data_IF_368910277859
#
_entry.id   IF_368910277859
#
_cell.length_a   1.000
_cell.length_b   1.000
_cell.length_c   1.000
_cell.angle_alpha   90.00
_cell.angle_beta   90.00
_cell.angle_gamma   90.00
#
_symmetry.space_group_name_H-M   'P 1'
#
loop_
_entity.id
_entity.type
_entity.pdbx_description
1 polymer ?
#
# COMPACT_ATOMS: atom_id res chain seq x y z
N UNK A 1 4.40 -13.89 -14.44
CA UNK A 1 3.25 -14.11 -14.23
C UNK A 1 2.84 -12.94 -14.60
N UNK A 2 1.39 -12.54 -15.36
CA UNK A 2 1.16 -11.30 -15.34
C UNK A 2 0.64 -10.29 -13.73
N UNK A 3 0.87 -9.43 -13.79
CA UNK A 3 0.50 -8.83 -12.22
C UNK A 3 -1.33 -8.68 -11.89
N UNK A 4 -1.80 -8.72 -13.19
CA UNK A 4 -3.22 -8.52 -13.25
C UNK A 4 -3.94 -10.04 -12.31
N UNK A 5 -2.96 -10.86 -13.09
CA UNK A 5 -3.42 -12.66 -13.09
C UNK A 5 -3.03 -12.87 -11.30
N UNK A 6 -1.94 -12.24 -10.97
CA UNK A 6 -1.54 -12.24 -9.16
C UNK A 6 -2.80 -11.87 -8.68
N UNK A 7 -2.96 -10.74 -8.69
CA UNK A 7 -4.10 -9.73 -7.57
C UNK A 7 -5.38 -10.92 -8.07
N UNK A 8 -5.64 -11.15 -9.20
CA UNK A 8 -6.85 -11.73 -9.20
C UNK A 8 -6.89 -13.79 -8.40
N UNK A 9 -5.69 -13.85 -8.69
CA UNK A 9 -5.95 -15.05 -7.70
C UNK A 9 -5.70 -15.32 -6.40
N UNK A 10 -4.93 -14.09 -5.69
CA UNK A 10 -4.79 -13.65 -4.51
C UNK A 10 -6.14 -13.64 -3.73
N UNK A 11 -6.81 -12.73 -4.45
CA UNK A 11 -8.42 -12.55 -4.07
C UNK A 11 -9.37 -13.82 -3.86
N UNK A 12 -9.04 -14.59 -5.12
CA UNK A 12 -9.76 -15.86 -5.16
C UNK A 12 -9.48 -16.80 -4.17
N UNK A 13 -8.02 -16.67 -3.93
CA UNK A 13 -7.73 -17.57 -2.89
C UNK A 13 -8.21 -17.30 -1.40
N UNK A 14 -8.36 -15.95 -1.00
CA UNK A 14 -8.81 -15.61 -0.09
C UNK A 14 -10.39 -15.68 0.01
N UNK A 15 -11.18 -15.52 -1.06
CA UNK A 15 -12.87 -15.35 -0.70
C UNK A 15 -12.98 -17.28 -0.35
N UNK A 16 -12.15 -18.15 -1.49
CA UNK A 16 -12.24 -19.69 -0.93
C UNK A 16 -11.85 -19.82 0.42
N UNK A 17 -11.25 -19.34 1.05
CA UNK A 17 -10.68 -19.70 2.63
C UNK A 17 -11.66 -19.18 3.14
N UNK A 18 -12.02 -17.57 2.98
CA UNK A 18 -13.46 -17.42 3.81
C UNK A 18 -14.24 -18.34 3.99
N UNK A 19 -14.79 -18.82 3.01
CA UNK A 19 -15.81 -19.42 2.62
C UNK A 19 -15.39 -21.13 2.81
N UNK A 20 -14.63 -21.58 3.37
CA UNK A 20 -14.35 -22.71 3.84
C UNK A 20 -14.36 -23.75 2.98
N UNK A 21 -14.20 -23.82 1.41
CA UNK A 21 -14.64 -24.36 0.42
C UNK A 21 -13.39 -24.79 -0.03
N UNK A 22 -12.18 -25.01 0.14
CA UNK A 22 -10.87 -24.82 -0.40
C UNK A 22 -11.08 -26.42 -1.00
N UNK A 23 -11.04 -27.35 -0.05
CA UNK A 23 -11.34 -29.03 -0.18
C UNK A 23 -9.93 -29.64 0.01
N UNK A 24 -9.10 -30.03 -0.53
CA UNK A 24 -7.50 -31.07 -0.22
C UNK A 24 -6.88 -30.04 -0.94
N UNK A 25 -5.30 -30.04 -0.26
CA UNK A 25 -4.65 -29.23 -0.77
C UNK A 25 -4.24 -29.32 -2.23
N UNK A 26 -4.62 -30.73 -2.84
CA UNK A 26 -4.75 -30.85 -4.48
C UNK A 26 -5.68 -30.23 -5.27
N UNK A 27 -6.71 -30.22 -4.71
CA UNK A 27 -8.35 -29.36 -5.39
C UNK A 27 -7.87 -28.10 -5.79
N UNK A 28 -7.43 -27.30 -3.60
CA UNK A 28 -7.34 -26.39 -3.82
C UNK A 28 -6.58 -25.44 -4.74
N UNK A 29 -5.48 -26.31 -5.32
CA UNK A 29 -4.47 -25.87 -5.98
C UNK A 29 -5.10 -25.77 -7.42
N UNK A 30 -5.72 -27.13 -7.62
CA UNK A 30 -6.34 -26.99 -9.06
C UNK A 30 -7.38 -25.74 -8.93
N UNK A 31 -8.37 -25.42 -8.05
CA UNK A 31 -9.09 -24.48 -7.92
C UNK A 31 -8.44 -22.90 -8.40
N UNK A 32 -7.51 -22.86 -7.90
CA UNK A 32 -6.50 -21.71 -8.00
C UNK A 32 -6.04 -21.80 -9.46
N UNK A 33 -5.57 -23.02 -10.44
CA UNK A 33 -4.64 -23.29 -11.24
C UNK A 33 -3.20 -22.82 -11.28
N UNK A 34 -2.86 -23.24 -9.75
CA UNK A 34 -1.29 -23.68 -9.06
C UNK A 34 -1.02 -25.02 -9.07
N UNK A 35 0.43 -25.37 -9.05
CA UNK A 35 0.91 -26.22 -8.62
C UNK A 35 0.24 -26.28 -6.99
N UNK A 36 0.66 -27.40 -6.53
CA UNK A 36 0.68 -27.26 -5.07
C UNK A 36 1.94 -26.70 -4.13
N UNK A 37 2.78 -27.10 -4.69
CA UNK A 37 4.27 -26.23 -4.22
C UNK A 37 3.89 -25.08 -4.18
N UNK A 38 3.18 -24.47 -5.15
CA UNK A 38 2.62 -22.58 -5.40
C UNK A 38 2.04 -22.38 -4.40
N UNK A 39 1.02 -23.09 -4.09
CA UNK A 39 -0.40 -22.88 -2.99
C UNK A 39 0.51 -22.62 -1.62
N UNK A 40 1.60 -23.76 -1.15
CA UNK A 40 1.82 -23.28 0.18
C UNK A 40 3.02 -22.51 -0.28
N UNK A 41 3.64 -21.64 -1.08
CA UNK A 41 4.28 -20.60 -1.71
C UNK A 41 3.43 -19.48 -0.84
N UNK A 42 2.56 -19.28 -1.62
CA UNK A 42 1.01 -18.22 -1.21
C UNK A 42 0.69 -18.33 0.26
N UNK A 43 0.69 -19.73 0.81
CA UNK A 43 0.21 -19.26 2.00
C UNK A 43 1.19 -19.09 3.36
N UNK A 44 2.52 -19.20 2.80
CA UNK A 44 4.02 -18.65 3.40
C UNK A 44 3.43 -17.00 3.39
N UNK A 45 3.40 -16.50 1.95
CA UNK A 45 3.58 -15.55 1.71
C UNK A 45 2.62 -14.72 2.65
N UNK A 46 0.78 -15.08 2.94
CA UNK A 46 -0.21 -14.92 3.84
C UNK A 46 0.65 -14.72 5.17
N UNK A 47 1.14 -15.64 5.71
CA UNK A 47 1.60 -15.98 7.03
C UNK A 47 3.07 -14.60 7.38
N UNK A 48 3.61 -14.11 6.32
CA UNK A 48 4.08 -13.02 6.46
C UNK A 48 3.20 -11.74 6.27
N UNK A 49 2.41 -11.41 5.91
CA UNK A 49 1.25 -10.40 6.21
C UNK A 49 0.78 -10.56 7.25
N UNK A 50 1.12 -11.73 8.21
CA UNK A 50 -0.05 -11.54 9.77
C UNK A 50 -0.86 -12.89 9.82
N UNK A 51 -1.43 -13.25 8.26
CA UNK A 51 -2.28 -14.25 8.38
C UNK A 51 -1.92 -15.80 8.35
N UNK A 52 -2.23 -16.27 9.49
CA UNK A 52 -1.55 -18.07 9.35
C UNK A 52 -3.18 -18.70 8.85
N UNK A 53 -2.94 -19.44 7.73
CA UNK A 53 -3.93 -20.55 7.19
C UNK A 53 -3.24 -21.17 7.59
N UNK A 54 -4.30 -22.52 7.93
CA UNK A 54 -4.10 -23.38 8.48
C UNK A 54 -5.33 -24.58 7.73
N UNK A 55 -4.28 -25.75 7.10
CA UNK A 55 -5.34 -27.22 7.26
C UNK A 55 -6.20 -27.90 7.99
N UNK A 56 -7.09 -27.89 7.96
CA UNK A 56 -8.07 -28.86 8.91
C UNK A 56 -8.30 -30.00 8.39
N UNK A 57 -7.88 -31.04 8.97
CA UNK A 57 -7.89 -32.51 7.97
C UNK A 57 -9.69 -33.56 8.41
N UNK A 58 -9.70 -32.69 9.47
CA UNK A 58 -11.47 -32.93 10.24
C UNK A 58 -12.50 -32.11 8.95
N UNK A 59 -12.16 -31.20 8.40
CA UNK A 59 -13.12 -30.37 7.92
C UNK A 59 -12.63 -30.53 6.24
N UNK A 60 -11.53 -30.78 6.17
CA UNK A 60 -11.22 -31.29 4.69
C UNK A 60 -10.93 -29.65 3.92
N UNK A 61 -10.39 -28.61 4.55
CA UNK A 61 -10.50 -26.64 4.80
C UNK A 61 -9.77 -26.38 4.77
N UNK A 62 -9.20 -25.79 4.22
CA UNK A 62 -8.42 -24.58 4.91
C UNK A 62 -9.27 -22.95 5.84
N UNK A 63 -8.68 -22.84 6.78
CA UNK A 63 -9.32 -21.49 7.48
C UNK A 63 -8.10 -20.58 8.20
N UNK A 64 -8.32 -19.49 8.50
CA UNK A 64 -7.72 -18.59 9.62
C UNK A 64 -7.22 -19.19 10.93
N UNK A 65 -6.50 -19.61 11.07
CA UNK A 65 -6.06 -19.78 12.50
C UNK A 65 -5.72 -18.40 13.58
N UNK A 66 -5.55 -17.76 13.29
CA UNK A 66 -5.22 -16.44 14.24
C UNK A 66 -5.89 -15.43 14.65
N UNK A 67 -7.05 -15.77 14.04
CA UNK A 67 -8.59 -14.71 14.07
C UNK A 67 -7.81 -13.34 13.76
N UNK A 68 -6.88 -13.20 12.36
CA UNK A 68 -6.62 -12.18 11.44
C UNK A 68 -7.53 -12.43 10.38
N UNK A 69 -8.50 -11.89 9.71
CA UNK A 69 -8.64 -11.93 8.21
C UNK A 69 -7.98 -10.61 6.99
N UNK A 70 -7.80 -11.62 5.69
CA UNK A 70 -7.23 -10.14 4.46
C UNK A 70 -8.68 -9.87 3.86
N UNK A 71 -7.98 -8.74 3.35
CA UNK A 71 -9.34 -7.89 2.14
C UNK A 71 -8.51 -7.59 1.52
N UNK A 72 -8.72 -8.11 -0.32
CA UNK A 72 -7.79 -7.67 -0.32
C UNK A 72 -9.12 -7.38 -1.93
N UNK A 73 -9.22 -5.93 -2.11
CA UNK A 73 -9.25 -4.76 -3.18
C UNK A 73 -8.86 -4.54 -4.24
N UNK A 74 -9.05 -4.76 -5.28
CA UNK A 74 -8.70 -3.86 -6.73
C UNK A 74 -9.13 -3.31 -7.99
N UNK A 75 -8.63 -1.48 -8.30
CA UNK A 75 -9.49 -1.11 -9.58
C UNK A 75 -8.78 -1.40 -10.52
N UNK A 76 -8.96 -2.02 -11.74
CA UNK A 76 -8.45 -1.83 -13.10
C UNK A 76 -9.06 -1.13 -14.27
N UNK A 77 -8.81 0.34 -14.49
CA UNK A 77 -9.71 0.85 -15.55
C UNK A 77 -8.72 1.16 -16.85
N UNK A 78 -9.28 1.01 -17.81
CA UNK A 78 -8.30 1.44 -18.91
C UNK A 78 -9.03 2.81 -18.95
N UNK A 79 -8.05 3.71 -19.10
CA UNK A 79 -8.50 4.77 -19.68
C UNK A 79 -7.70 5.53 -21.16
N UNK A 80 -9.14 5.73 -21.79
CA UNK A 80 -8.30 6.27 -23.07
C UNK A 80 -7.34 7.36 -23.23
N UNK A 81 -6.37 7.38 -24.15
CA UNK A 81 -4.92 8.28 -23.94
C UNK A 81 -5.28 9.76 -24.39
N UNK A 82 -7.02 10.34 -24.89
CA UNK A 82 -7.36 11.45 -25.10
C UNK A 82 -8.13 12.25 -23.64
N UNK A 83 -7.96 11.54 -22.43
CA UNK A 83 -8.20 12.11 -21.45
C UNK A 83 -6.78 12.76 -20.92
N UNK A 84 -5.89 12.92 -21.07
CA UNK A 84 -4.81 13.26 -20.64
C UNK A 84 -4.62 14.55 -20.33
N UNK A 85 -4.97 14.64 -18.97
CA UNK A 85 -5.00 16.16 -18.04
C UNK A 85 -4.82 17.28 -18.56
N UNK A 86 -6.11 18.26 -18.42
CA UNK A 86 -6.00 19.63 -18.50
C UNK A 86 -5.83 19.48 -17.19
N UNK A 87 -4.52 19.54 -17.13
CA UNK A 87 -3.54 20.15 -15.61
C UNK A 87 -4.06 21.62 -15.71
N UNK A 88 -5.47 21.81 -14.77
CA UNK A 88 -5.22 23.13 -14.64
C UNK A 88 -4.13 23.39 -13.12
N UNK A 89 -3.09 24.09 -13.76
CA UNK A 89 -2.52 24.96 -12.46
C UNK A 89 -2.99 25.68 -11.79
N UNK A 90 -2.81 25.31 -10.94
CA UNK A 90 -4.18 26.96 -10.10
C UNK A 90 -3.16 27.92 -9.79
N UNK A 91 -3.54 29.05 -10.77
CA UNK A 91 -3.62 30.46 -10.90
C UNK A 91 -4.45 31.34 -9.51
N UNK A 92 -3.91 31.00 -7.92
CA UNK A 92 -4.19 31.62 -7.44
C UNK A 92 -3.76 32.76 -7.08
N UNK A 93 -4.38 33.52 -7.73
CA UNK A 93 -4.21 34.85 -7.40
C UNK A 93 -4.63 35.45 -5.47
N UNK A 94 -3.50 35.21 -4.63
CA UNK A 94 -3.29 35.81 -3.46
C UNK A 94 -4.52 36.02 -2.30
N UNK A 95 -3.86 35.11 -1.34
CA UNK A 95 -3.28 36.37 -0.18
C UNK A 95 -2.40 34.70 0.38
N UNK A 96 -0.94 35.08 0.96
CA UNK A 96 -0.37 34.95 1.79
C UNK A 96 0.84 35.68 1.35
N UNK A 97 1.44 37.00 2.41
CA UNK A 97 2.57 37.16 2.40
C UNK A 97 3.27 36.08 3.16
N UNK A 98 4.03 35.33 2.47
CA UNK A 98 4.80 34.17 3.22
C UNK A 98 5.86 35.35 4.09
N UNK A 99 5.72 36.37 5.41
CA UNK A 99 6.53 36.77 6.32
C UNK A 99 7.84 35.90 6.44
N UNK A 100 8.85 35.76 5.46
CA UNK A 100 10.04 35.19 6.25
C UNK A 100 10.71 35.99 7.52
N UNK A 101 10.07 35.64 8.83
CA UNK A 101 10.96 35.83 9.93
C UNK A 101 11.56 34.56 10.43
N UNK A 102 12.70 34.56 9.53
CA UNK A 102 14.17 33.94 9.61
C UNK A 102 15.01 34.38 9.46
N UNK A 103 15.60 35.59 9.56
CA UNK A 103 16.76 35.39 10.42
C UNK A 103 17.19 36.59 11.60
N UNK A 104 17.19 36.31 12.87
CA UNK A 104 16.99 36.75 14.28
C UNK A 104 18.57 36.64 13.79
N UNK A 105 19.35 37.60 14.14
CA UNK A 105 21.05 37.87 14.29
C UNK A 105 21.11 39.85 14.68
N UNK A 106 20.56 40.47 15.76
CA UNK A 106 21.24 41.57 15.73
C UNK A 106 22.72 41.86 16.62
N UNK A 107 23.40 42.19 15.22
CA UNK A 107 24.74 42.94 15.47
C UNK A 107 25.13 43.72 16.26
N UNK A 108 25.22 43.94 17.30
CA UNK A 108 25.96 44.86 18.15
C UNK A 108 26.94 45.54 17.32
N UNK A 109 26.77 46.78 16.94
CA UNK A 109 27.84 47.66 17.20
C UNK A 109 27.70 48.82 17.95
N UNK A 110 28.14 48.60 19.18
CA UNK A 110 28.34 49.65 20.19
C UNK A 110 29.80 49.47 20.67
N UNK A 111 30.34 50.90 20.09
CA UNK A 111 31.80 51.21 19.85
C UNK A 111 32.43 51.52 19.03
N UNK A 112 32.85 52.91 18.40
CA UNK A 112 33.78 53.61 19.73
C UNK A 112 34.13 54.54 18.90
N UNK A 113 34.59 55.75 19.87
CA UNK A 113 35.04 56.84 19.75
C UNK A 113 34.37 58.23 18.82
N UNK A 114 34.68 59.16 20.11
CA UNK A 114 34.93 60.90 19.89
C UNK A 114 36.07 60.98 19.03
N UNK A 115 36.16 62.30 18.63
CA UNK A 115 37.00 63.03 17.79
C UNK A 115 36.13 63.59 16.48
N UNK A 116 36.80 64.63 16.08
CA UNK A 116 37.30 66.16 16.77
C UNK A 116 36.34 67.29 15.96
N UNK A 117 36.10 68.24 16.35
CA UNK A 117 36.10 69.36 16.30
C UNK A 117 36.69 70.28 15.29
N UNK A 118 35.92 70.84 13.97
CA UNK A 118 36.33 72.03 13.00
C UNK A 118 35.06 73.01 12.62
#
# INVERSE_FOLDING_TARGET
MKAIEQMERLQRMNELIKAECTGTPEEFADKLGISRRQLYAEIEYFKDLGVAIGYSRSRRTFSFCNGHEIEIAYRVKVMPKEITKKINGGFSENIFPCFFYARNEPNLALGLTQLTHK
#
